data_IF_832050305540
#
_entry.id   IF_832050305540
#
_cell.length_a   1.000
_cell.length_b   1.000
_cell.length_c   1.000
_cell.angle_alpha   90.00
_cell.angle_beta   90.00
_cell.angle_gamma   90.00
#
_symmetry.space_group_name_H-M   'P 1'
#
loop_
_entity.id
_entity.type
_entity.pdbx_description
1 polymer ?
#
# COMPACT_ATOMS: atom_id res chain seq x y z
N UNK A 1 12.04 14.67 -4.92
CA UNK A 1 11.38 13.50 -5.04
C UNK A 1 11.60 13.07 -4.12
N UNK A 2 11.13 11.96 -3.21
CA UNK A 2 11.12 11.20 -2.24
C UNK A 2 11.48 9.86 -2.96
N UNK A 3 12.06 8.87 -2.44
CA UNK A 3 12.68 7.42 -3.21
C UNK A 3 11.51 6.97 -3.28
N UNK A 4 10.73 6.77 -4.86
CA UNK A 4 9.94 6.06 -4.64
C UNK A 4 9.88 4.65 -4.92
N UNK A 5 8.58 3.98 -4.12
CA UNK A 5 8.64 2.40 -3.94
C UNK A 5 8.94 1.72 -5.82
N UNK A 6 9.61 1.09 -5.80
CA UNK A 6 10.17 0.42 -6.95
C UNK A 6 9.33 -1.01 -7.23
N UNK A 7 8.72 -1.55 -6.31
CA UNK A 7 7.88 -2.92 -6.39
C UNK A 7 6.59 -2.26 -6.67
N UNK A 8 6.06 -3.26 -7.62
CA UNK A 8 4.78 -2.56 -8.12
C UNK A 8 3.72 -2.99 -6.88
N UNK A 9 3.55 -4.58 -6.49
CA UNK A 9 2.86 -4.57 -5.29
C UNK A 9 2.77 -3.73 -4.10
N UNK A 10 4.22 -3.34 -3.42
CA UNK A 10 4.02 -2.06 -2.50
C UNK A 10 3.22 -0.98 -3.17
N UNK A 11 3.41 -0.42 -4.07
CA UNK A 11 2.72 0.37 -4.56
C UNK A 11 1.19 0.38 -4.59
N UNK A 12 0.79 -0.71 -5.01
CA UNK A 12 -0.58 -1.12 -5.32
C UNK A 12 -0.82 -1.38 -4.05
N UNK A 13 -0.70 -2.04 -2.94
CA UNK A 13 -0.74 -2.09 -1.38
C UNK A 13 -1.17 -0.60 -0.55
N UNK A 14 0.13 0.28 -1.20
CA UNK A 14 -0.39 1.55 -0.68
C UNK A 14 -1.49 2.57 -1.04
N UNK A 15 -1.83 2.10 -2.61
CA UNK A 15 -3.02 2.50 -3.21
C UNK A 15 -4.55 2.09 -2.84
N UNK A 16 -4.30 0.64 -2.35
CA UNK A 16 -5.35 0.21 -1.45
C UNK A 16 -6.00 0.93 -0.35
N UNK A 17 -4.65 0.99 0.49
CA UNK A 17 -4.78 2.14 1.85
C UNK A 17 -5.38 3.14 1.81
N UNK A 18 -4.72 3.94 0.62
CA UNK A 18 -5.36 5.29 0.39
C UNK A 18 -6.71 5.72 -0.16
N UNK A 19 -7.70 4.95 -0.07
CA UNK A 19 -9.03 4.66 -0.33
C UNK A 19 -9.48 4.30 0.73
N UNK A 20 -9.26 3.63 1.61
CA UNK A 20 -10.15 3.13 2.56
C UNK A 20 -9.96 3.56 4.18
N UNK A 21 -9.04 4.08 4.04
CA UNK A 21 -8.39 4.54 5.88
C UNK A 21 -7.60 3.73 6.41
N UNK A 22 -7.74 2.64 5.94
CA UNK A 22 -7.10 1.91 7.18
C UNK A 22 -7.88 0.14 6.67
N UNK A 23 -6.92 -1.20 6.91
CA UNK A 23 -8.07 -2.61 6.39
C UNK A 23 -6.89 -3.44 7.86
N UNK A 24 -7.88 -4.49 8.07
CA UNK A 24 -7.41 -5.66 8.59
C UNK A 24 -5.98 -6.21 7.06
N UNK A 25 -5.43 -7.22 8.28
CA UNK A 25 -4.44 -7.92 7.11
C UNK A 25 -5.03 -8.89 6.29
N UNK A 26 -6.28 -9.45 6.68
CA UNK A 26 -6.83 -10.27 5.87
C UNK A 26 -8.06 -9.29 4.85
N UNK A 27 -8.24 -8.52 5.27
CA UNK A 27 -9.08 -7.45 4.46
C UNK A 27 -8.48 -6.68 2.93
N UNK A 28 -6.86 -6.43 4.01
CA UNK A 28 -5.77 -5.78 2.87
C UNK A 28 -5.31 -7.14 1.67
N UNK A 29 -5.28 -8.30 1.76
CA UNK A 29 -5.55 -9.62 1.39
C UNK A 29 -5.92 -9.41 0.67
N UNK A 30 -7.23 -10.29 0.97
CA UNK A 30 -8.39 -10.05 -0.22
C UNK A 30 -8.63 -9.31 -1.01
N UNK A 31 -8.70 -7.82 -0.89
CA UNK A 31 -8.67 -6.95 -1.81
C UNK A 31 -7.51 -6.82 -3.10
N UNK A 32 -5.95 -6.86 -2.31
CA UNK A 32 -5.00 -7.28 -3.05
C UNK A 32 -5.02 -8.29 -4.23
N UNK A 33 -5.71 -9.60 -3.74
CA UNK A 33 -5.63 -10.87 -4.76
C UNK A 33 -6.93 -10.40 -5.51
N UNK A 34 -7.90 -9.87 -5.11
CA UNK A 34 -8.53 -9.49 -6.09
C UNK A 34 -8.45 -8.52 -7.15
N UNK A 35 -8.05 -7.58 -7.13
CA UNK A 35 -7.65 -6.53 -8.02
C UNK A 35 -6.10 -7.59 -8.89
N UNK A 36 -5.71 -8.52 -8.61
CA UNK A 36 -4.95 -9.25 -9.02
C UNK A 36 -5.16 -10.77 -10.21
N UNK A 37 -7.10 -10.55 -9.66
CA UNK A 37 -7.62 -11.71 -10.05
C UNK A 37 -6.96 -13.21 -9.81
N UNK A 38 -5.94 -13.21 -8.85
CA UNK A 38 -5.08 -14.28 -8.73
C UNK A 38 -4.88 -14.53 -6.71
N UNK A 39 -4.70 -15.60 -6.35
CA UNK A 39 -4.07 -15.84 -5.10
C UNK A 39 -2.47 -14.89 -4.90
N UNK A 40 -2.17 -14.75 -3.30
CA UNK A 40 -1.03 -14.55 -3.40
C UNK A 40 -0.99 -15.44 -2.04
N UNK A 41 0.38 -15.69 -1.89
CA UNK A 41 1.06 -16.88 -0.83
C UNK A 41 0.95 -15.83 0.62
N UNK A 42 0.72 -16.17 1.46
CA UNK A 42 0.98 -15.46 2.62
C UNK A 42 1.97 -14.91 3.35
N UNK A 43 2.74 -15.83 3.21
CA UNK A 43 4.23 -15.23 3.56
C UNK A 43 4.70 -13.88 2.43
N UNK A 44 4.40 -14.27 1.15
CA UNK A 44 4.52 -13.28 0.24
C UNK A 44 4.08 -12.25 0.30
N UNK A 45 2.69 -12.05 1.01
CA UNK A 45 1.97 -11.02 1.44
C UNK A 45 2.27 -10.10 2.73
N UNK A 46 2.78 -10.48 3.64
CA UNK A 46 3.39 -10.33 4.44
C UNK A 46 4.53 -9.71 4.89
N UNK A 47 5.49 -10.56 3.87
CA UNK A 47 6.59 -9.90 3.59
C UNK A 47 7.00 -8.36 2.95
N UNK A 48 5.99 -8.10 1.91
CA UNK A 48 5.48 -6.82 1.11
C UNK A 48 5.37 -5.81 2.21
N UNK A 49 3.95 -5.98 3.30
CA UNK A 49 3.70 -5.25 4.38
C UNK A 49 4.47 -4.87 5.26
N UNK A 50 5.05 -6.17 5.87
CA UNK A 50 6.38 -5.54 6.39
C UNK A 50 7.46 -5.13 6.11
N UNK A 51 7.60 -5.05 4.78
CA UNK A 51 8.90 -4.08 4.04
C UNK A 51 8.42 -2.55 4.14
N UNK A 52 7.09 -2.42 3.77
CA UNK A 52 6.54 -0.76 4.10
C UNK A 52 6.37 -0.02 4.96
N UNK A 53 6.33 -1.34 6.32
CA UNK A 53 6.27 -0.62 7.60
C UNK A 53 7.31 -0.37 7.90
N UNK A 54 8.39 -1.07 8.03
CA UNK A 54 9.84 -1.21 7.96
C UNK A 54 10.67 0.28 7.20
N UNK A 55 9.86 0.49 6.50
CA UNK A 55 10.20 2.09 5.69
C UNK A 55 9.68 3.13 5.48
N UNK A 56 8.31 3.02 6.48
CA UNK A 56 7.66 3.91 7.11
C UNK A 56 6.77 4.40 5.88
N UNK A 57 6.11 3.81 4.61
CA UNK A 57 5.16 4.36 4.42
C UNK A 57 3.43 3.94 4.93
N UNK A 58 3.49 3.08 5.44
CA UNK A 58 2.69 1.99 6.76
C UNK A 58 2.63 2.16 7.59
N UNK A 59 1.71 2.83 8.61
CA UNK A 59 1.45 1.92 10.21
C UNK A 59 0.93 0.78 10.44
N UNK A 60 1.25 -0.15 11.20
CA UNK A 60 0.74 -1.14 11.66
C UNK A 60 0.38 -0.63 13.47
N UNK A 61 -1.42 -1.51 13.67
CA UNK A 61 -1.69 -0.59 14.95
C UNK A 61 -2.64 -2.40 15.13
N UNK A 62 -2.05 -2.93 16.40
CA UNK A 62 -3.06 -4.09 16.95
C UNK A 62 -3.99 -3.68 17.08
N UNK A 63 -5.68 -4.16 16.87
CA UNK A 63 -6.42 -3.48 17.61
C UNK A 63 -7.25 -5.07 17.62
N UNK A 64 -7.59 -5.50 19.60
CA UNK A 64 -7.89 -7.00 19.63
C UNK A 64 -6.83 -8.12 18.96
N UNK A 65 -6.98 -8.36 18.36
CA UNK A 65 -6.26 -9.78 17.74
C UNK A 65 -5.92 -9.72 16.09
N UNK A 66 -6.56 -8.42 15.73
CA UNK A 66 -6.14 -8.02 14.11
C UNK A 66 -5.47 -6.98 14.56
N UNK A 67 -4.38 -7.51 13.18
CA UNK A 67 -3.21 -6.13 12.68
C UNK A 67 -4.06 -5.39 11.46
N UNK A 68 -4.47 -4.04 11.65
CA UNK A 68 -4.57 -3.13 11.63
C UNK A 68 -3.65 -2.34 10.54
N UNK A 69 -3.25 -2.17 9.09
CA UNK A 69 -2.39 -1.46 8.27
C UNK A 69 -3.22 -0.31 7.97
N UNK A 70 -2.59 0.87 8.00
CA UNK A 70 -3.21 2.13 7.34
C UNK A 70 -1.74 2.91 6.97
N UNK A 71 -2.03 3.99 5.88
CA UNK A 71 -0.81 4.77 5.25
C UNK A 71 -0.49 5.67 6.13
N UNK A 72 0.63 5.95 6.36
CA UNK A 72 1.28 6.85 7.24
C UNK A 72 1.51 8.34 6.61
N UNK A 73 1.27 9.54 7.16
CA UNK A 73 1.76 11.12 6.17
C UNK A 73 2.57 10.36 5.18
N UNK A 74 3.79 10.18 5.40
CA UNK A 74 4.72 9.82 4.75
C UNK A 74 4.18 9.08 3.15
N UNK A 75 3.24 8.08 3.72
CA UNK A 75 2.96 7.06 2.67
C UNK A 75 1.39 7.79 1.45
N UNK A 76 1.01 8.09 2.30
CA UNK A 76 0.17 9.34 1.26
C UNK A 76 0.80 10.79 1.00
N UNK A 77 1.50 11.67 1.41
CA UNK A 77 2.70 12.32 0.24
C UNK A 77 3.35 11.81 -0.82
N UNK A 78 3.74 10.35 -0.45
CA UNK A 78 4.58 9.89 -1.69
C UNK A 78 3.80 9.21 -2.75
N UNK A 79 2.07 8.98 -2.29
CA UNK A 79 1.46 8.65 -3.59
C UNK A 79 1.02 10.05 -4.20
N UNK A 80 0.73 11.03 -3.87
CA UNK A 80 0.06 12.58 -3.99
C UNK A 80 1.43 12.65 -4.95
N UNK A 81 2.58 12.79 -4.73
CA UNK A 81 4.04 12.78 -5.26
C UNK A 81 3.70 12.05 -6.54
N UNK A 82 3.48 11.21 -6.72
CA UNK A 82 3.94 10.23 -7.38
C UNK A 82 2.61 10.21 -8.56
N UNK A 83 1.69 10.37 -8.46
CA UNK A 83 0.29 10.41 -9.52
C UNK A 83 0.48 12.08 -10.04
N UNK A 84 0.85 13.27 -9.00
CA UNK A 84 1.31 14.35 -9.84
C UNK A 84 2.61 14.10 -10.78
N UNK A 85 3.60 13.53 -10.32
CA UNK A 85 4.60 13.17 -11.40
C UNK A 85 3.99 12.04 -12.27
N UNK A 86 3.17 11.21 -12.78
CA UNK A 86 2.45 10.39 -13.58
C UNK A 86 1.59 11.56 -14.80
N UNK A 87 1.06 12.32 -13.94
CA UNK A 87 -0.06 13.07 -14.56
C UNK A 87 0.74 14.40 -15.92
N UNK A 88 2.08 14.55 -15.00
CA UNK A 88 2.83 15.70 -15.82
C UNK A 88 3.37 14.79 -17.03
N UNK A 89 4.04 13.64 -16.80
CA UNK A 89 4.36 13.10 -17.93
C UNK A 89 3.35 12.56 -18.85
N UNK A 90 2.28 11.69 -18.56
CA UNK A 90 1.05 11.28 -19.20
C UNK A 90 0.22 12.20 -20.13
N UNK A 91 0.05 13.51 -19.40
CA UNK A 91 -0.91 14.40 -19.94
C UNK A 91 -2.47 14.21 -19.74
N UNK A 92 -2.74 13.57 -18.48
CA UNK A 92 -3.80 13.33 -18.20
C UNK A 92 -4.56 14.65 -17.92
N UNK A 93 -5.73 14.94 -18.64
CA UNK A 93 -7.23 15.51 -19.11
C UNK A 93 -8.34 14.73 -18.50
#
# INVERSE_FOLDING_TARGET
MSKWIHSGRRRDICYILYESGGMTDQELKTELERKYDSRIKPRTFRSAVEKLVETGYVISKTEGLQEHYSLSKKGKQSIEEHLEWIDQETGSV
#
